data_IF_322495465548
#
_entry.id   IF_322495465548
#
_cell.length_a   1.000
_cell.length_b   1.000
_cell.length_c   1.000
_cell.angle_alpha   90.00
_cell.angle_beta   90.00
_cell.angle_gamma   90.00
#
_symmetry.space_group_name_H-M   'P 1'
#
loop_
_entity.id
_entity.type
_entity.pdbx_description
1 polymer ?
#
# COMPACT_ATOMS: atom_id res chain seq x y z
N UNK A 1 -2.91 4.13 -18.66
CA UNK A 1 -3.03 5.21 -18.87
C UNK A 1 -2.26 5.13 -20.04
N UNK A 2 -2.46 4.87 -20.72
CA UNK A 2 -1.10 5.19 -22.19
C UNK A 2 0.65 4.36 -22.14
N UNK A 3 0.53 3.87 -20.61
CA UNK A 3 1.64 3.25 -20.68
C UNK A 3 2.13 2.13 -20.90
N UNK A 4 3.09 1.27 -20.82
CA UNK A 4 3.51 -0.08 -21.25
C UNK A 4 1.89 -0.99 -20.51
N UNK A 5 1.72 -0.70 -19.55
CA UNK A 5 0.50 -1.82 -18.98
C UNK A 5 -0.55 -1.89 -19.79
N UNK A 6 -1.18 -1.22 -20.68
CA UNK A 6 -2.12 -1.00 -21.69
C UNK A 6 -2.20 -2.45 -22.57
N UNK A 7 -1.25 -3.19 -23.31
CA UNK A 7 -0.63 -4.51 -24.23
C UNK A 7 -1.02 -5.27 -23.28
N UNK A 8 -0.21 -5.26 -22.00
CA UNK A 8 0.07 -6.66 -21.27
C UNK A 8 -0.96 -6.86 -20.08
N UNK A 9 -1.61 -6.15 -19.31
CA UNK A 9 -2.11 -6.54 -18.36
C UNK A 9 -4.13 -6.75 -18.93
N UNK A 10 -4.32 -6.33 -19.94
CA UNK A 10 -5.42 -7.02 -20.67
C UNK A 10 -4.90 -8.30 -21.48
N UNK A 11 -4.03 -8.95 -21.89
CA UNK A 11 -3.02 -9.45 -22.35
C UNK A 11 -3.11 -11.03 -21.42
N UNK A 12 -2.80 -10.53 -20.26
CA UNK A 12 -2.55 -11.48 -19.01
C UNK A 12 -3.81 -11.57 -18.50
N UNK A 13 -4.56 -10.88 -18.55
CA UNK A 13 -6.02 -11.84 -17.73
C UNK A 13 -6.85 -12.29 -18.64
N UNK A 14 -6.69 -12.17 -20.22
CA UNK A 14 -7.25 -13.03 -20.94
C UNK A 14 -6.70 -14.68 -21.24
N UNK A 15 -5.35 -14.32 -20.94
CA UNK A 15 -4.75 -16.09 -20.62
C UNK A 15 -5.10 -16.52 -19.28
N UNK A 16 -5.72 -15.57 -18.35
CA UNK A 16 -6.51 -16.55 -16.88
C UNK A 16 -7.58 -16.96 -17.85
N UNK A 17 -8.26 -16.50 -18.54
CA UNK A 17 -9.96 -16.62 -18.77
C UNK A 17 -11.19 -15.48 -18.61
N UNK A 18 -9.99 -13.78 -18.51
CA UNK A 18 -11.09 -13.52 -18.64
C UNK A 18 -11.72 -12.62 -19.72
N UNK A 19 -13.14 -12.66 -19.72
CA UNK A 19 -13.26 -12.39 -21.59
C UNK A 19 -14.05 -10.87 -21.55
N UNK A 20 -14.34 -10.52 -20.51
CA UNK A 20 -15.55 -9.14 -20.41
C UNK A 20 -15.11 -8.30 -19.50
N UNK A 21 -13.20 -7.61 -20.55
CA UNK A 21 -12.49 -6.92 -20.40
C UNK A 21 -12.96 -5.24 -21.00
N UNK A 22 -12.90 -4.60 -20.07
CA UNK A 22 -13.25 -3.11 -21.13
C UNK A 22 -12.05 -2.36 -21.01
N UNK A 23 -12.08 -2.04 -22.08
CA UNK A 23 -10.82 -0.99 -21.68
C UNK A 23 -11.08 0.74 -21.91
N UNK A 24 -10.56 1.67 -21.80
CA UNK A 24 -10.63 2.86 -22.10
C UNK A 24 -10.09 3.54 -23.42
N UNK A 25 -10.33 3.71 -24.73
CA UNK A 25 -9.69 3.06 -25.49
C UNK A 25 -8.80 4.80 -26.31
N UNK A 26 -9.37 6.03 -25.48
CA UNK A 26 -8.90 6.94 -25.18
C UNK A 26 -7.39 7.03 -24.50
N UNK A 27 -7.20 5.89 -23.19
CA UNK A 27 -5.87 5.79 -22.46
C UNK A 27 -4.99 4.63 -22.74
N UNK A 28 -5.97 3.77 -24.52
CA UNK A 28 -4.97 2.56 -24.52
C UNK A 28 -4.30 2.62 -25.76
N UNK A 29 -4.01 4.26 -25.92
CA UNK A 29 -3.15 4.19 -27.13
C UNK A 29 -1.61 4.45 -26.02
N UNK A 30 -0.43 4.17 -26.64
CA UNK A 30 0.71 4.30 -26.14
C UNK A 30 1.42 5.22 -26.35
N UNK A 31 1.90 6.75 -25.50
CA UNK A 31 1.69 7.78 -25.78
C UNK A 31 2.44 8.25 -24.37
N UNK A 32 4.04 8.71 -24.88
CA UNK A 32 4.74 9.05 -23.73
C UNK A 32 4.47 10.84 -23.02
N UNK A 33 3.33 11.07 -23.74
CA UNK A 33 2.87 12.80 -23.32
C UNK A 33 1.80 12.45 -22.37
N UNK A 34 1.26 11.31 -21.89
CA UNK A 34 0.10 10.92 -21.57
C UNK A 34 -1.19 11.80 -21.96
N UNK A 35 -1.42 12.28 -22.54
CA UNK A 35 -2.41 13.53 -23.21
C UNK A 35 -3.50 13.51 -22.28
N UNK A 36 -4.51 11.95 -21.71
CA UNK A 36 -5.26 12.30 -21.18
C UNK A 36 -5.46 13.04 -19.27
N UNK A 37 -4.35 13.10 -19.06
CA UNK A 37 -4.06 13.21 -17.25
C UNK A 37 -3.00 13.96 -17.50
N UNK A 38 -3.17 14.71 -16.35
CA UNK A 38 -2.51 15.53 -15.29
C UNK A 38 -0.85 15.00 -15.01
N UNK A 39 -1.08 13.64 -14.59
CA UNK A 39 -0.51 13.07 -14.31
C UNK A 39 -0.68 11.28 -13.98
N UNK A 40 0.48 10.33 -14.76
CA UNK A 40 -0.31 9.33 -15.24
C UNK A 40 -0.30 8.63 -13.82
N UNK A 41 -0.67 8.57 -12.53
CA UNK A 41 -0.39 8.28 -11.38
C UNK A 41 -1.39 7.79 -10.62
N UNK A 42 -1.55 6.47 -10.30
CA UNK A 42 -3.21 5.89 -10.22
C UNK A 42 -3.72 6.15 -8.74
N UNK A 43 -2.63 6.61 -8.10
CA UNK A 43 -2.71 7.21 -6.46
C UNK A 43 -3.42 8.12 -6.75
N UNK A 44 -4.07 9.47 -7.99
CA UNK A 44 -4.57 10.25 -7.90
C UNK A 44 -5.63 10.09 -8.47
N UNK A 45 -6.91 10.38 -7.97
CA UNK A 45 -8.33 10.24 -8.41
C UNK A 45 -8.66 10.23 -9.82
N UNK A 46 -8.03 11.59 -10.25
CA UNK A 46 -8.13 12.43 -11.43
C UNK A 46 -7.69 11.53 -12.54
N UNK A 47 -6.39 10.85 -12.06
CA UNK A 47 -6.17 9.87 -12.98
C UNK A 47 -7.15 8.71 -13.45
N UNK A 48 -7.59 8.34 -12.48
CA UNK A 48 -8.86 7.30 -12.53
C UNK A 48 -9.89 7.62 -13.10
N UNK A 49 -10.46 8.98 -13.37
CA UNK A 49 -12.05 9.64 -13.57
C UNK A 49 -12.56 8.84 -14.91
N UNK A 50 -11.42 8.77 -16.02
CA UNK A 50 -12.25 8.06 -17.35
C UNK A 50 -12.49 6.42 -16.89
N UNK A 51 -11.51 5.65 -16.34
CA UNK A 51 -11.75 4.70 -16.13
C UNK A 51 -12.92 4.06 -15.12
N UNK A 52 -13.21 5.15 -14.22
CA UNK A 52 -14.44 5.04 -13.52
C UNK A 52 -16.14 5.20 -14.30
N UNK A 53 -15.68 5.94 -14.60
CA UNK A 53 -17.22 6.81 -15.83
C UNK A 53 -17.00 4.96 -16.85
N UNK A 54 -16.10 4.77 -17.47
CA UNK A 54 -16.15 3.54 -18.15
C UNK A 54 -16.98 2.38 -17.69
N UNK A 55 -16.51 2.22 -16.13
CA UNK A 55 -16.63 0.70 -15.27
C UNK A 55 -18.26 1.35 -15.12
N UNK A 56 -18.69 2.30 -14.93
CA UNK A 56 -20.48 2.91 -14.62
C UNK A 56 -21.13 2.54 -15.75
N UNK A 57 -20.78 3.02 -17.26
CA UNK A 57 -21.57 2.76 -18.33
C UNK A 57 -21.90 1.30 -18.64
N UNK A 58 -20.41 0.26 -18.50
CA UNK A 58 -20.87 -0.96 -18.47
C UNK A 58 -21.30 -1.92 -17.63
N UNK A 59 -21.01 -1.65 -16.48
CA UNK A 59 -21.47 -2.32 -15.34
C UNK A 59 -20.02 -3.27 -14.43
N UNK A 60 -18.71 -2.52 -14.48
CA UNK A 60 -18.29 -3.21 -14.15
C UNK A 60 -17.97 -3.04 -12.64
N UNK A 61 -17.43 -4.40 -12.06
CA UNK A 61 -17.41 -4.34 -10.71
C UNK A 61 -15.91 -4.39 -9.97
N UNK A 62 -15.33 -4.50 -10.97
CA UNK A 62 -13.25 -4.05 -10.57
C UNK A 62 -12.99 -3.14 -11.91
N UNK A 63 -12.11 -1.79 -11.71
CA UNK A 63 -10.97 -1.25 -12.18
C UNK A 63 -9.96 -0.93 -11.69
N UNK A 64 -9.17 -1.24 -12.56
CA UNK A 64 -7.71 -1.07 -12.36
C UNK A 64 -7.05 -0.48 -13.11
N UNK A 65 -6.25 0.04 -13.15
CA UNK A 65 -5.33 1.21 -14.04
C UNK A 65 -3.70 1.28 -12.85
N UNK A 66 -2.37 1.33 -14.32
CA UNK A 66 -1.32 0.89 -14.09
C UNK A 66 -0.69 2.64 -14.31
N UNK A 67 0.45 2.86 -13.72
CA UNK A 67 1.22 3.64 -14.10
C UNK A 67 1.79 3.21 -15.55
N UNK A 68 2.82 4.31 -15.87
CA UNK A 68 3.25 4.03 -17.22
C UNK A 68 4.45 2.99 -17.23
N UNK A 69 5.07 2.99 -16.62
CA UNK A 69 5.92 1.32 -16.35
C UNK A 69 5.10 -0.15 -16.03
N UNK A 70 4.51 0.33 -15.29
CA UNK A 70 3.23 -1.10 -15.05
C UNK A 70 3.59 -1.29 -13.73
N UNK A 71 4.48 -0.42 -12.82
CA UNK A 71 5.00 -0.98 -11.66
C UNK A 71 3.86 -1.25 -10.26
N UNK A 72 3.23 -0.10 -10.21
CA UNK A 72 1.88 0.37 -9.55
C UNK A 72 0.31 0.06 -9.99
N UNK A 73 -0.45 -0.29 -9.18
CA UNK A 73 -1.83 -0.43 -9.55
C UNK A 73 -2.51 0.50 -8.42
N UNK A 74 -3.83 1.12 -9.03
CA UNK A 74 -4.68 1.49 -8.23
C UNK A 74 -6.09 0.92 -8.82
N UNK A 75 -6.72 0.50 -7.51
CA UNK A 75 -7.75 -0.01 -7.89
C UNK A 75 -9.74 0.38 -7.51
N UNK A 76 -10.66 0.47 -8.30
CA UNK A 76 -12.04 0.67 -8.02
C UNK A 76 -12.56 -0.56 -7.86
N UNK A 77 -13.79 -0.38 -6.37
CA UNK A 77 -14.18 -1.72 -6.43
C UNK A 77 -16.17 -0.70 -6.28
N UNK A 78 -16.79 -1.74 -6.59
CA UNK A 78 -18.73 -1.22 -5.78
C UNK A 78 -18.40 -1.61 -4.27
N UNK A 79 -19.14 -0.74 -3.43
CA UNK A 79 -19.50 -0.54 -2.52
C UNK A 79 -20.97 -1.25 -2.38
N UNK A 80 -21.60 -1.21 -0.99
CA UNK A 80 -22.90 -1.99 -0.85
C UNK A 80 -23.92 -0.95 -1.63
N UNK A 81 -23.65 0.34 -2.09
CA UNK A 81 -25.23 1.24 -2.59
C UNK A 81 -24.77 1.00 -3.60
N UNK A 82 -23.34 0.50 -4.77
CA UNK A 82 -23.12 -0.07 -5.86
C UNK A 82 -22.49 1.24 -6.40
N UNK A 83 -21.99 2.19 -5.82
CA UNK A 83 -21.26 3.21 -6.13
C UNK A 83 -19.55 2.94 -6.04
N UNK A 84 -18.80 3.44 -7.06
CA UNK A 84 -17.42 3.14 -7.41
C UNK A 84 -16.03 3.33 -5.90
N UNK A 85 -15.88 2.90 -5.46
CA UNK A 85 -14.99 3.37 -4.15
C UNK A 85 -13.33 3.01 -5.00
N UNK A 86 -12.83 4.08 -4.92
CA UNK A 86 -11.48 4.08 -5.07
C UNK A 86 -10.48 3.20 -3.76
N UNK A 87 -9.49 2.25 -3.58
CA UNK A 87 -9.24 1.74 -2.84
C UNK A 87 -7.42 2.14 -2.82
N UNK A 88 -7.50 2.44 -2.04
CA UNK A 88 -5.57 2.95 -1.43
C UNK A 88 -5.06 1.61 -1.73
N UNK A 89 -3.33 1.71 -1.95
CA UNK A 89 -2.23 1.08 -1.90
C UNK A 89 -2.29 -0.18 -0.66
N UNK A 90 -2.94 0.78 0.33
CA UNK A 90 -2.80 0.06 1.68
C UNK A 90 -3.83 -1.52 2.09
N UNK A 91 -5.27 -0.85 1.47
CA UNK A 91 -6.35 -1.81 1.15
C UNK A 91 -6.36 -2.86 0.14
N UNK A 92 -5.56 -1.80 -1.04
CA UNK A 92 -5.53 -2.86 -2.15
C UNK A 92 -4.28 -4.20 -1.86
N UNK A 93 -2.98 -4.12 -1.12
CA UNK A 93 -2.13 -4.86 0.14
C UNK A 93 -2.63 -6.28 0.74
N UNK A 94 -3.90 -5.32 1.44
CA UNK A 94 -4.37 -6.30 2.56
C UNK A 94 -5.35 -7.21 1.93
N UNK A 95 -6.30 -6.87 0.96
CA UNK A 95 -7.14 -7.69 0.52
C UNK A 95 -5.83 -8.80 -0.31
N UNK A 96 -5.36 -8.50 -1.10
CA UNK A 96 -4.63 -9.04 -1.55
C UNK A 96 -3.50 -10.27 -0.94
N UNK A 97 -3.27 -9.42 0.36
CA UNK A 97 -2.09 -10.34 1.24
C UNK A 97 -3.29 -11.40 1.85
N UNK A 98 -4.50 -11.13 2.64
CA UNK A 98 -5.61 -11.61 3.60
C UNK A 98 -5.98 -12.77 2.59
N UNK A 99 -6.50 -12.61 0.70
CA UNK A 99 -7.04 -13.65 -0.36
C UNK A 99 -5.81 -14.68 -0.16
N UNK A 100 -4.46 -14.45 -0.54
CA UNK A 100 -3.47 -14.77 -0.73
C UNK A 100 -3.23 -16.12 0.41
N UNK A 101 -2.97 -15.33 1.72
CA UNK A 101 -2.59 -16.08 2.76
C UNK A 101 -3.81 -17.38 3.07
N UNK A 102 -4.94 -16.90 2.75
CA UNK A 102 -6.34 -17.97 3.11
C UNK A 102 -6.40 -18.90 1.77
N UNK A 103 -5.89 -18.72 0.52
CA UNK A 103 -5.54 -19.70 -0.17
C UNK A 103 -4.27 -20.44 0.16
N UNK A 104 -3.39 -20.18 0.40
CA UNK A 104 -1.98 -21.11 0.66
C UNK A 104 -2.38 -21.64 2.12
N UNK A 105 -3.31 -21.35 3.16
CA UNK A 105 -3.68 -22.62 4.19
C UNK A 105 -4.41 -23.05 3.40
N UNK A 106 -5.99 -23.26 2.62
CA UNK A 106 -6.73 -24.02 2.50
C UNK A 106 -5.98 -25.49 1.04
N UNK A 107 -5.08 -25.08 0.62
CA UNK A 107 -3.88 -25.49 -0.27
C UNK A 107 -3.16 -26.49 0.78
N UNK A 108 -2.69 -26.12 2.06
CA UNK A 108 -1.77 -26.77 2.84
C UNK A 108 -0.10 -26.35 2.41
N UNK A 109 -0.46 -25.46 2.08
CA UNK A 109 1.28 -24.74 1.72
C UNK A 109 1.79 -23.75 2.60
N UNK A 110 0.95 -23.49 4.05
CA UNK A 110 1.57 -22.99 5.13
C UNK A 110 2.25 -24.22 6.04
N UNK A 111 3.87 -24.02 5.43
CA UNK A 111 4.67 -25.05 6.17
C UNK A 111 5.45 -24.61 7.34
N UNK A 112 5.22 -23.19 7.49
CA UNK A 112 6.26 -22.26 8.37
C UNK A 112 6.99 -22.09 8.10
N UNK A 113 7.62 -21.65 6.49
CA UNK A 113 9.09 -21.58 5.96
C UNK A 113 8.46 -20.08 4.85
N UNK A 114 7.50 -19.71 5.10
CA UNK A 114 6.35 -18.88 4.30
C UNK A 114 6.75 -17.10 4.93
N UNK A 115 6.90 -16.20 4.43
CA UNK A 115 7.23 -14.98 4.67
C UNK A 115 6.57 -14.21 3.77
N UNK A 116 5.72 -12.20 4.17
CA UNK A 116 5.66 -11.41 3.56
C UNK A 116 6.47 -10.15 4.09
N UNK A 117 6.66 -9.17 3.34
CA UNK A 117 7.65 -8.36 3.66
C UNK A 117 6.58 -7.38 2.96
N UNK A 118 6.88 -5.81 3.96
CA UNK A 118 6.01 -4.58 3.95
C UNK A 118 7.10 -3.37 4.15
N UNK A 119 6.87 -2.28 3.96
CA UNK A 119 7.84 -1.12 4.49
C UNK A 119 7.06 -0.50 5.66
N UNK A 120 7.95 0.20 5.96
CA UNK A 120 7.85 0.75 7.89
C UNK A 120 6.69 1.82 7.88
N UNK A 121 6.17 2.14 6.53
CA UNK A 121 4.92 2.92 6.49
C UNK A 121 3.58 2.94 5.58
N UNK A 122 3.58 1.30 5.65
CA UNK A 122 3.02 0.30 5.08
C UNK A 122 1.86 0.11 6.22
N UNK A 123 0.53 -0.19 5.92
CA UNK A 123 -0.40 -0.17 7.15
C UNK A 123 0.18 -1.41 8.02
N UNK A 124 0.08 -1.52 9.13
CA UNK A 124 -0.05 -2.60 10.10
C UNK A 124 -1.06 -3.81 10.15
N UNK A 125 -2.33 -3.48 9.62
CA UNK A 125 -3.21 -4.49 9.27
C UNK A 125 -2.60 -5.68 8.35
N UNK A 126 -1.34 -5.48 7.52
CA UNK A 126 -0.82 -6.40 7.29
C UNK A 126 0.06 -7.46 8.48
N UNK A 127 0.27 -6.78 9.19
CA UNK A 127 0.79 -7.32 10.36
C UNK A 127 -0.24 -8.38 10.90
N UNK A 128 -1.21 -7.74 11.49
CA UNK A 128 -2.06 -8.26 11.75
C UNK A 128 -3.12 -9.92 10.99
N UNK A 129 -2.68 -9.42 9.81
CA UNK A 129 -3.12 -10.60 9.08
C UNK A 129 -1.96 -11.89 9.13
N UNK A 130 -1.08 -11.81 8.61
CA UNK A 130 0.38 -11.88 9.04
C UNK A 130 0.00 -13.61 9.69
N UNK A 131 0.20 -12.00 11.31
CA UNK A 131 -0.22 -13.26 12.39
C UNK A 131 -0.83 -14.26 12.68
N UNK A 132 -2.26 -13.74 11.81
CA UNK A 132 -3.47 -14.76 11.83
C UNK A 132 -2.89 -15.85 11.51
N UNK A 133 -2.16 -15.90 10.50
CA UNK A 133 -2.01 -17.13 9.57
C UNK A 133 -0.70 -17.58 10.04
N UNK A 134 0.24 -17.23 11.25
CA UNK A 134 1.27 -17.46 11.59
C UNK A 134 2.28 -17.51 10.39
N UNK A 135 2.21 -16.69 9.44
CA UNK A 135 3.19 -16.19 8.41
C UNK A 135 4.25 -15.15 8.71
N UNK A 136 5.47 -14.86 8.76
CA UNK A 136 6.50 -14.34 9.18
C UNK A 136 6.26 -13.18 8.12
N UNK A 137 6.75 -11.62 9.10
CA UNK A 137 6.59 -10.28 8.22
C UNK A 137 7.45 -9.45 8.56
N UNK A 138 8.51 -9.61 7.34
CA UNK A 138 9.23 -8.83 7.96
C UNK A 138 9.37 -7.07 7.02
N UNK A 139 9.34 -6.14 8.44
CA UNK A 139 9.54 -4.91 7.97
C UNK A 139 10.98 -4.20 7.52
N UNK A 140 10.46 -3.51 6.00
CA UNK A 140 11.65 -2.94 5.44
C UNK A 140 11.79 -1.35 5.69
N UNK A 141 12.77 -0.46 5.33
CA UNK A 141 12.41 0.79 4.62
C UNK A 141 11.75 1.29 4.02
N UNK A 142 11.55 2.41 3.57
CA UNK A 142 10.19 2.61 2.33
C UNK A 142 11.83 2.24 1.24
N UNK A 143 10.77 1.87 -0.24
CA UNK A 143 11.60 1.33 -1.45
C UNK A 143 11.71 0.31 -1.76
N UNK A 144 11.20 -0.65 -2.75
CA UNK A 144 11.01 -1.93 -3.17
C UNK A 144 12.30 -2.19 -3.15
N UNK A 145 13.18 -1.74 -3.56
CA UNK A 145 14.94 -2.44 -3.11
C UNK A 145 14.89 -3.16 -2.39
N UNK A 146 14.37 -2.71 -0.78
CA UNK A 146 14.58 -3.47 0.83
C UNK A 146 13.77 -4.72 0.77
N UNK A 147 12.36 -4.40 -0.12
CA UNK A 147 11.53 -5.85 -0.49
C UNK A 147 12.38 -6.90 -0.78
N UNK A 148 12.76 -6.76 -2.28
CA UNK A 148 13.55 -7.44 -3.31
C UNK A 148 15.38 -7.66 -2.10
N UNK A 149 15.82 -7.17 -1.31
CA UNK A 149 16.51 -7.45 -1.04
C UNK A 149 16.91 -8.64 0.51
N UNK A 150 15.43 -8.51 0.91
CA UNK A 150 14.97 -9.38 1.75
C UNK A 150 14.48 -11.16 0.92
N UNK A 151 13.87 -10.61 0.14
CA UNK A 151 13.70 -11.68 -1.07
C UNK A 151 15.32 -12.58 -1.66
N UNK A 152 16.07 -11.69 -1.92
CA UNK A 152 17.37 -12.02 -2.63
C UNK A 152 17.85 -12.95 -1.54
N UNK A 153 17.76 -12.32 0.24
CA UNK A 153 18.73 -13.07 1.36
C UNK A 153 17.86 -14.29 1.43
N UNK A 154 16.36 -14.17 1.21
CA UNK A 154 15.99 -15.63 1.88
C UNK A 154 16.38 -17.12 0.75
N UNK A 155 16.37 -16.42 -0.75
CA UNK A 155 15.89 -17.44 -2.01
C UNK A 155 16.59 -18.62 -1.36
N UNK A 156 15.57 -19.89 -1.94
CA UNK A 156 16.41 -21.24 -1.58
C UNK A 156 16.15 -21.66 0.13
N UNK A 157 16.11 -20.99 1.23
CA UNK A 157 16.02 -20.88 2.31
C UNK A 157 14.35 -20.95 2.95
N UNK A 158 13.93 -19.79 2.53
CA UNK A 158 12.31 -20.00 2.53
C UNK A 158 11.45 -18.84 1.40
N UNK A 159 10.08 -18.98 1.71
CA UNK A 159 9.25 -19.09 0.41
C UNK A 159 8.98 -17.69 0.50
N UNK A 160 9.05 -16.56 -0.14
CA UNK A 160 8.24 -15.02 -0.34
C UNK A 160 6.93 -15.12 -0.76
N UNK A 161 5.74 -14.87 -0.47
CA UNK A 161 4.30 -15.09 -0.88
C UNK A 161 4.39 -13.87 -1.21
N UNK A 162 4.18 -12.77 -0.88
CA UNK A 162 3.93 -11.38 -1.10
C UNK A 162 4.53 -10.41 -0.75
N UNK A 163 4.64 -8.59 -1.13
CA UNK A 163 4.66 -7.77 -0.20
C UNK A 163 4.57 -6.24 -0.65
N UNK A 164 4.41 -5.35 -0.29
CA UNK A 164 3.75 -4.36 -0.71
C UNK A 164 4.21 -3.33 0.15
N UNK A 165 4.00 -2.25 -0.57
CA UNK A 165 4.36 -0.36 0.04
C UNK A 165 2.53 0.16 0.01
N UNK A 166 2.59 1.09 0.76
CA UNK A 166 1.55 2.08 0.98
C UNK A 166 1.39 2.97 -0.50
N UNK A 167 2.82 3.21 -1.72
CA UNK A 167 2.26 3.98 -2.53
C UNK A 167 2.20 2.99 -3.54
N UNK A 168 1.13 2.13 -3.69
CA UNK A 168 0.23 1.51 -4.46
C UNK A 168 1.16 0.46 -4.83
N UNK A 169 2.60 0.07 -4.68
CA UNK A 169 3.57 -1.04 -5.29
C UNK A 169 2.90 -2.38 -4.56
N UNK A 170 2.96 -3.53 -5.36
CA UNK A 170 2.59 -4.49 -5.29
C UNK A 170 3.39 -5.80 -5.70
N UNK A 171 3.50 -6.55 -5.02
CA UNK A 171 4.54 -8.19 -5.53
C UNK A 171 3.85 -9.00 -5.02
N UNK A 172 3.75 -10.60 -6.10
CA UNK A 172 3.32 -12.21 -5.57
C UNK A 172 4.68 -13.03 -6.13
N UNK A 173 4.88 -13.73 -4.87
CA UNK A 173 6.45 -14.34 -5.34
C UNK A 173 7.56 -13.94 -5.48
N UNK A 174 8.20 -14.89 -5.86
CA UNK A 174 9.61 -14.56 -6.29
C UNK A 174 10.33 -14.59 -7.25
N UNK A 175 9.56 -14.50 -8.56
CA UNK A 175 9.99 -14.43 -9.81
C UNK A 175 10.26 -12.85 -10.03
N UNK A 176 10.33 -11.51 -9.76
CA UNK A 176 9.99 -10.41 -10.54
C UNK A 176 10.97 -9.88 -8.61
N UNK A 177 11.80 -8.94 -9.01
CA UNK A 177 12.66 -8.08 -7.52
C UNK A 177 12.12 -6.36 -7.97
N UNK A 178 10.56 -6.58 -8.25
CA UNK A 178 9.81 -5.20 -8.51
C UNK A 178 8.67 -5.52 -8.18
N UNK A 179 7.90 -3.82 -8.11
CA UNK A 179 6.40 -4.16 -8.02
C UNK A 179 5.96 -4.58 -9.61
N UNK A 180 5.11 -5.27 -9.74
CA UNK A 180 4.32 -5.98 -10.47
C UNK A 180 3.20 -5.62 -10.73
N UNK A 181 2.46 -4.43 -11.68
CA UNK A 181 1.32 -4.23 -11.88
C UNK A 181 0.34 -5.47 -12.88
N UNK A 182 1.33 -6.11 -13.26
CA UNK A 182 0.84 -6.98 -14.28
C UNK A 182 -0.21 -8.10 -13.69
N UNK A 183 0.82 -8.48 -12.75
CA UNK A 183 0.83 -9.39 -11.42
C UNK A 183 -0.28 -9.30 -10.42
N UNK A 184 -0.49 -7.72 -10.12
CA UNK A 184 -1.03 -7.15 -9.19
C UNK A 184 -2.86 -7.34 -9.44
N UNK A 185 -2.80 -6.75 -10.78
CA UNK A 185 -4.13 -6.91 -11.64
C UNK A 185 -4.82 -8.16 -12.03
N UNK A 186 -4.00 -9.13 -11.83
CA UNK A 186 -3.78 -10.38 -12.67
C UNK A 186 -4.51 -10.79 -11.16
N UNK A 187 -3.69 -11.03 -9.91
CA UNK A 187 -4.27 -11.94 -8.64
C UNK A 187 -5.70 -10.33 -8.39
N UNK A 188 -5.86 -9.70 -8.07
CA UNK A 188 -6.62 -8.78 -8.46
C UNK A 188 -7.92 -9.23 -9.46
N UNK A 189 -7.93 -9.79 -10.14
CA UNK A 189 -9.14 -10.04 -10.85
C UNK A 189 -9.44 -11.83 -10.17
N UNK A 190 -8.38 -12.57 -10.37
CA UNK A 190 -8.70 -13.87 -9.23
C UNK A 190 -9.14 -13.82 -7.86
N UNK A 191 -8.84 -12.94 -7.57
CA UNK A 191 -9.50 -12.58 -6.32
C UNK A 191 -11.11 -12.72 -6.13
N UNK A 192 -11.22 -11.48 -7.11
CA UNK A 192 -12.84 -10.87 -7.47
C UNK A 192 -13.35 -12.31 -7.64
N UNK A 193 -13.44 -13.00 -8.59
CA UNK A 193 -13.57 -14.40 -9.29
C UNK A 193 -13.65 -15.28 -8.04
N UNK A 194 -12.39 -15.72 -6.96
CA UNK A 194 -12.71 -16.58 -6.09
C UNK A 194 -14.12 -15.93 -4.88
N UNK A 195 -13.98 -14.72 -5.01
CA UNK A 195 -15.02 -13.88 -4.22
C UNK A 195 -16.67 -14.08 -4.74
N UNK A 196 -16.96 -14.29 -6.05
CA UNK A 196 -17.69 -14.32 -6.63
C UNK A 196 -18.14 -15.35 -6.72
N UNK A 197 -17.43 -16.56 -6.83
CA UNK A 197 -17.93 -18.14 -6.49
C UNK A 197 -18.75 -18.55 -5.43
N UNK A 198 -18.73 -17.36 -4.24
CA UNK A 198 -19.30 -17.27 -2.90
C UNK A 198 -20.35 -16.16 -2.96
N UNK A 199 -20.33 -15.26 -3.73
CA UNK A 199 -21.65 -14.43 -3.72
C UNK A 199 -20.64 -13.29 -3.45
N UNK A 200 -19.78 -12.92 -2.68
CA UNK A 200 -18.88 -12.03 -2.36
C UNK A 200 -18.24 -11.55 -2.89
N UNK A 201 -18.15 -9.79 -2.62
CA UNK A 201 -17.36 -8.36 -3.41
C UNK A 201 -15.68 -8.58 -2.77
N UNK A 202 -15.80 -7.67 -3.72
CA UNK A 202 -14.11 -7.45 -2.78
C UNK A 202 -14.47 -6.16 -1.61
N UNK A 203 -15.42 -5.71 -1.93
CA UNK A 203 -15.41 -4.63 -0.97
C UNK A 203 -16.16 -5.10 0.34
N UNK A 204 -16.94 -6.02 0.40
CA UNK A 204 -17.02 -6.88 1.08
C UNK A 204 -16.51 -7.65 1.99
N UNK A 205 -15.21 -8.00 1.04
CA UNK A 205 -14.13 -8.81 1.93
C UNK A 205 -13.29 -8.04 2.57
N UNK A 206 -12.99 -6.78 1.66
CA UNK A 206 -12.44 -5.30 2.84
C UNK A 206 -13.07 -5.38 3.93
N UNK A 207 -14.44 -5.36 3.94
CA UNK A 207 -15.55 -5.26 5.43
C UNK A 207 -14.87 -6.36 5.87
N UNK A 208 -15.49 -7.41 5.71
CA UNK A 208 -15.06 -8.75 6.75
C UNK A 208 -13.04 -8.86 7.41
N UNK A 209 -12.25 -8.63 6.53
CA UNK A 209 -11.22 -8.16 6.96
C UNK A 209 -11.39 -7.47 8.32
N UNK A 210 -11.77 -5.77 7.90
CA UNK A 210 -11.90 -4.96 9.18
C UNK A 210 -12.59 -5.40 10.23
N UNK A 211 -13.93 -6.46 9.97
CA UNK A 211 -14.18 -6.47 11.25
C UNK A 211 -13.77 -7.97 11.93
N UNK A 212 -12.97 -8.43 11.41
CA UNK A 212 -11.88 -9.65 12.44
C UNK A 212 -10.24 -8.92 12.52
N UNK A 213 -9.91 -7.70 11.98
CA UNK A 213 -8.72 -7.32 12.74
C UNK A 213 -8.54 -5.71 13.53
N UNK A 214 -10.02 -5.39 12.96
CA UNK A 214 -10.49 -4.24 13.26
C UNK A 214 -9.82 -3.26 12.14
N UNK A 215 -10.93 -1.80 11.99
CA UNK A 215 -10.83 -0.69 10.81
C UNK A 215 -9.31 -0.28 11.11
N UNK A 216 -8.43 -0.07 9.99
CA UNK A 216 -7.17 0.85 9.96
C UNK A 216 -7.26 1.72 9.05
N UNK A 217 -7.16 3.22 9.24
CA UNK A 217 -7.04 4.27 8.49
C UNK A 217 -5.46 4.57 8.49
N UNK A 218 -5.09 5.30 7.12
CA UNK A 218 -3.62 5.87 6.73
C UNK A 218 -3.93 7.17 6.29
N UNK A 219 -2.73 7.85 6.72
CA UNK A 219 -2.94 9.50 6.27
C UNK A 219 -1.70 9.64 5.80
N UNK A 220 -0.97 10.47 4.77
CA UNK A 220 -0.19 11.20 4.53
C UNK A 220 -0.10 12.60 4.36
N UNK A 221 0.67 13.38 5.18
CA UNK A 221 1.01 14.79 4.94
C UNK A 221 2.69 15.07 4.59
N UNK A 222 2.25 15.99 3.82
CA UNK A 222 3.76 16.01 3.05
C UNK A 222 4.21 17.70 2.69
N UNK A 223 4.83 18.56 4.00
CA UNK A 223 5.49 19.49 3.88
C UNK A 223 6.88 19.94 2.90
N UNK A 224 6.86 20.74 2.46
CA UNK A 224 7.80 21.17 1.40
C UNK A 224 8.22 22.52 1.99
N UNK A 225 9.09 22.73 2.14
CA UNK A 225 9.84 24.35 2.64
C UNK A 225 10.72 24.67 1.53
N UNK A 226 11.22 25.89 1.03
CA UNK A 226 11.90 26.06 0.13
C UNK A 226 13.34 26.98 0.16
N UNK A 227 14.02 25.81 0.00
CA UNK A 227 15.79 26.87 -0.17
C UNK A 227 16.39 25.63 0.96
N UNK A 228 17.83 26.17 1.40
CA UNK A 228 18.65 25.97 2.49
C UNK A 228 18.18 26.11 3.51
N UNK A 229 17.14 26.76 3.97
CA UNK A 229 16.82 27.38 4.93
C UNK A 229 15.12 26.78 5.64
N UNK A 230 14.90 26.08 4.56
CA UNK A 230 13.83 25.22 4.47
C UNK A 230 14.36 23.58 5.06
N UNK A 231 15.55 23.26 4.69
CA UNK A 231 15.99 22.16 4.89
C UNK A 231 16.78 21.99 6.43
N UNK A 232 17.64 23.43 6.45
CA UNK A 232 17.95 23.50 7.62
C UNK A 232 16.32 23.25 8.89
N UNK A 233 16.08 23.95 8.49
CA UNK A 233 14.33 23.80 9.58
C UNK A 233 14.10 22.34 9.63
N UNK A 234 13.85 21.58 8.34
CA UNK A 234 13.63 20.14 8.86
C UNK A 234 14.58 19.47 9.06
N UNK A 235 16.16 19.57 9.03
CA UNK A 235 16.54 19.05 10.38
C UNK A 235 16.78 19.16 11.74
N UNK A 236 16.28 20.57 11.59
CA UNK A 236 16.03 21.33 13.05
C UNK A 236 14.55 20.46 13.85
N UNK A 237 13.78 20.46 13.49
CA UNK A 237 12.52 19.28 13.46
C UNK A 237 12.62 17.69 13.84
N UNK A 238 13.76 17.20 13.08
CA UNK A 238 14.07 16.05 13.07
C UNK A 238 14.84 16.11 14.59
N UNK A 239 16.04 16.78 15.32
CA UNK A 239 16.82 16.89 16.08
C UNK A 239 16.03 16.63 16.96
N UNK A 240 14.82 18.04 17.06
CA UNK A 240 13.87 18.16 18.41
C UNK A 240 12.79 17.08 18.43
N UNK A 241 12.33 16.36 17.35
CA UNK A 241 11.67 14.89 17.75
C UNK A 241 12.79 13.50 18.17
N UNK A 242 13.63 13.94 17.72
CA UNK A 242 14.45 13.15 18.95
C UNK A 242 14.78 13.25 20.44
N UNK A 243 15.60 14.78 20.51
CA UNK A 243 15.45 15.00 22.01
C UNK A 243 14.07 14.70 22.62
N UNK A 244 13.02 15.46 22.19
CA UNK A 244 11.85 15.72 22.93
C UNK A 244 11.10 15.03 22.32
N UNK A 245 10.93 13.73 22.55
CA UNK A 245 9.54 13.12 21.38
C UNK A 245 8.42 13.37 22.03
N UNK A 246 7.22 13.53 20.79
CA UNK A 246 5.54 13.06 21.62
C UNK A 246 5.34 12.30 22.43
N UNK A 247 4.39 12.85 23.30
CA UNK A 247 4.33 12.32 24.74
C UNK A 247 3.20 11.65 24.33
N UNK A 248 1.76 11.57 22.90
CA UNK A 248 0.86 11.43 23.00
C UNK A 248 1.12 11.31 21.90
N UNK A 249 -0.29 10.75 20.85
CA UNK A 249 -0.21 10.57 19.23
C UNK A 249 -2.20 10.42 19.70
N UNK A 250 -2.59 11.64 18.66
CA UNK A 250 -4.36 11.84 18.81
C UNK A 250 -4.48 11.67 20.06
N UNK A 251 -4.10 11.90 21.89
CA UNK A 251 -4.22 11.62 22.91
C UNK A 251 -4.04 10.20 23.54
N UNK A 252 -3.52 9.62 22.80
CA UNK A 252 -2.90 8.31 23.30
C UNK A 252 -1.37 8.20 23.83
N UNK A 253 -0.97 7.86 24.45
CA UNK A 253 0.10 7.85 25.36
C UNK A 253 1.01 7.29 24.26
N UNK A 254 2.56 7.66 23.81
CA UNK A 254 3.59 6.77 23.52
C UNK A 254 4.12 6.19 24.29
N UNK A 255 4.27 4.81 23.64
CA UNK A 255 4.97 4.01 24.57
C UNK A 255 6.15 3.08 23.85
N UNK A 256 5.85 3.68 22.50
CA UNK A 256 7.08 3.34 21.77
C UNK A 256 7.96 3.85 20.86
N UNK A 257 9.00 4.14 21.09
CA UNK A 257 10.03 5.17 19.86
C UNK A 257 11.01 4.00 19.18
N UNK A 258 10.92 4.29 17.97
CA UNK A 258 12.18 3.97 16.96
C UNK A 258 12.48 4.58 16.19
N UNK A 259 14.18 4.83 16.36
CA UNK A 259 14.62 6.28 15.34
C UNK A 259 15.97 5.13 14.81
N UNK A 260 15.51 4.79 12.92
CA UNK A 260 16.31 4.53 11.78
C UNK A 260 17.69 4.83 12.45
N UNK A 261 18.21 5.31 12.69
CA UNK A 261 19.58 5.97 12.89
C UNK A 261 20.39 4.39 13.52
N UNK A 262 19.34 3.96 14.56
CA UNK A 262 19.95 2.91 15.48
C UNK A 262 20.06 1.36 14.59
N UNK A 263 20.81 1.28 13.61
CA UNK A 263 20.87 0.24 12.95
C UNK A 263 20.88 -1.21 14.03
N UNK A 264 22.04 -1.24 15.12
CA UNK A 264 21.90 -2.19 15.22
C UNK A 264 21.07 -2.94 16.53
N UNK A 265 19.58 -1.87 16.80
CA UNK A 265 18.49 -2.14 17.48
C UNK A 265 17.29 -2.43 16.30
N UNK A 266 17.33 -1.90 15.18
CA UNK A 266 16.62 -2.06 14.03
C UNK A 266 16.45 -3.16 13.17
N UNK A 267 17.99 -3.79 13.16
CA UNK A 267 18.44 -4.52 12.00
C UNK A 267 18.43 -4.23 10.71
N UNK A 268 18.53 -2.91 10.70
CA UNK A 268 17.59 -2.35 9.20
C UNK A 268 18.95 -1.36 8.75
N UNK A 269 19.31 -0.70 7.24
CA UNK A 269 20.01 0.17 7.10
C UNK A 269 20.00 1.56 7.57
N UNK A 270 20.52 2.40 8.03
CA UNK A 270 20.55 3.43 8.61
C UNK A 270 19.75 4.50 7.24
N UNK A 271 18.16 5.05 8.14
CA UNK A 271 17.66 6.16 7.60
C UNK A 271 17.15 7.23 8.30
N UNK A 272 17.41 8.15 8.13
CA UNK A 272 16.50 9.38 8.61
C UNK A 272 15.06 9.42 9.04
N UNK A 273 14.40 8.31 9.73
CA UNK A 273 13.23 8.27 10.16
C UNK A 273 12.93 7.84 11.80
N UNK A 274 12.10 8.40 11.76
CA UNK A 274 11.54 8.06 13.38
C UNK A 274 10.33 7.29 13.30
N UNK A 275 9.49 6.79 14.02
CA UNK A 275 8.05 6.14 14.38
C UNK A 275 7.92 6.32 15.77
N UNK A 276 6.66 6.32 16.03
CA UNK A 276 6.72 6.75 17.38
C UNK A 276 4.92 5.96 17.44
N UNK A 277 4.43 5.28 18.27
CA UNK A 277 3.64 4.00 18.39
C UNK A 277 2.84 4.36 19.57
N UNK A 278 1.43 4.68 20.19
CA UNK A 278 0.74 5.15 20.94
C UNK A 278 0.22 3.62 21.39
N UNK A 279 -0.49 3.56 22.87
CA UNK A 279 -1.01 2.14 23.42
C UNK A 279 -1.82 2.35 22.52
N UNK A 280 -3.09 2.52 22.29
CA UNK A 280 -4.36 2.46 21.40
C UNK A 280 -3.97 1.86 20.27
N UNK A 281 -2.44 2.17 19.51
CA UNK A 281 -2.15 1.64 18.36
C UNK A 281 -2.09 2.77 17.01
N UNK A 282 -2.14 3.61 17.46
CA UNK A 282 -1.84 5.31 15.96
C UNK A 282 -0.41 4.86 15.86
N UNK A 283 0.21 5.03 15.19
CA UNK A 283 1.53 5.02 14.45
C UNK A 283 1.57 6.33 13.73
N UNK A 284 3.06 7.10 13.69
CA UNK A 284 3.21 8.14 13.29
C UNK A 284 4.76 8.23 12.95
N UNK A 285 5.13 7.71 11.64
CA UNK A 285 6.36 7.92 10.91
C UNK A 285 6.54 9.23 10.11
N UNK A 286 7.98 9.48 10.82
CA UNK A 286 8.41 11.07 10.56
C UNK A 286 9.34 10.68 9.15
N UNK A 287 9.83 10.93 8.45
CA UNK A 287 10.64 10.91 7.21
C UNK A 287 11.31 12.39 6.47
N UNK A 288 12.33 13.03 6.64
CA UNK A 288 12.49 13.69 5.47
C UNK A 288 13.23 13.13 4.49
N UNK A 289 12.71 13.90 3.12
CA UNK A 289 13.23 13.87 1.59
C UNK A 289 14.79 14.26 1.90
N UNK A 290 15.75 12.97 0.78
CA UNK A 290 16.50 13.23 0.76
C UNK A 290 17.32 13.95 -0.39
N UNK A 291 16.46 14.47 -1.38
CA UNK A 291 16.73 15.53 -2.14
C UNK A 291 16.21 16.81 -2.28
N UNK A 292 14.80 16.50 -1.91
CA UNK A 292 14.26 17.96 -1.72
C UNK A 292 13.73 18.68 -0.09
N UNK A 293 13.59 20.08 0.23
CA UNK A 293 13.83 19.80 1.03
C UNK A 293 12.30 19.81 1.47
N UNK A 294 11.94 18.50 1.84
CA UNK A 294 10.42 17.91 2.23
C UNK A 294 10.31 17.10 2.96
N UNK A 295 9.75 17.23 4.17
CA UNK A 295 10.03 16.18 4.85
C UNK A 295 8.06 15.62 5.06
N UNK A 296 7.93 14.04 5.22
CA UNK A 296 6.42 13.26 5.05
C UNK A 296 6.54 13.10 6.24
N UNK A 297 4.87 12.91 7.01
CA UNK A 297 4.64 12.29 7.87
C UNK A 297 3.47 11.14 7.88
N UNK A 298 3.50 10.15 8.25
CA UNK A 298 3.09 9.02 7.84
C UNK A 298 2.09 8.75 8.72
N UNK A 299 0.61 8.33 8.80
CA UNK A 299 -0.36 8.32 9.66
C UNK A 299 -0.73 6.68 9.78
N UNK A 300 -0.59 6.33 10.83
CA UNK A 300 -1.93 4.77 11.05
C UNK A 300 -2.58 5.17 12.41
N UNK A 301 -3.91 4.79 12.11
CA UNK A 301 -4.67 4.26 13.26
C UNK A 301 -5.38 3.32 12.87
N UNK A 302 -6.13 3.05 14.09
CA UNK A 302 -6.73 1.55 14.33
C UNK A 302 -8.48 1.67 14.93
N UNK A 303 -9.25 0.83 14.94
CA UNK A 303 -10.70 1.24 15.85
C UNK A 303 -11.65 1.56 14.98
N UNK A 304 -13.17 2.23 15.71
CA UNK A 304 -13.87 2.76 15.22
C UNK A 304 -13.67 4.16 14.77
N UNK A 305 -12.80 4.68 15.90
CA UNK A 305 -12.30 6.26 15.71
C UNK A 305 -11.16 6.71 14.48
N UNK A 306 -10.71 5.39 13.64
CA UNK A 306 -9.38 5.34 12.99
C UNK A 306 -9.45 6.70 11.84
N UNK A 307 -10.73 7.02 11.34
CA UNK A 307 -10.34 8.31 10.94
C UNK A 307 -10.43 9.76 11.73
N UNK A 308 -11.34 9.81 12.68
CA UNK A 308 -11.17 10.83 13.51
C UNK A 308 -9.77 11.13 14.07
N UNK A 309 -9.12 10.32 14.38
CA UNK A 309 -7.69 10.00 14.65
C UNK A 309 -6.27 10.17 13.83
N UNK A 310 -7.02 10.27 12.65
CA UNK A 310 -5.78 10.69 11.35
C UNK A 310 -5.98 11.97 10.72
N UNK A 311 -7.50 12.54 11.55
CA UNK A 311 -7.40 14.01 11.38
C UNK A 311 -6.82 14.56 12.16
N UNK A 312 -7.31 13.87 13.90
CA UNK A 312 -6.61 14.36 15.11
C UNK A 312 -4.84 14.29 14.71
N UNK A 313 -4.47 13.37 14.36
CA UNK A 313 -2.83 13.50 14.00
C UNK A 313 -2.22 14.59 13.04
N UNK A 314 -3.12 14.73 11.79
CA UNK A 314 -2.48 15.36 10.96
C UNK A 314 -2.71 16.98 11.70
N UNK A 315 -3.78 17.38 12.31
CA UNK A 315 -3.40 18.20 13.24
C UNK A 315 -2.18 18.76 14.17
N UNK A 316 -2.09 17.90 14.48
CA UNK A 316 -0.97 17.83 15.78
C UNK A 316 0.63 17.84 14.92
N UNK A 317 0.42 17.35 13.81
CA UNK A 317 1.62 17.60 13.05
C UNK A 317 1.94 18.60 11.95
N UNK A 318 1.27 19.47 11.85
CA UNK A 318 0.84 20.22 11.32
C UNK A 318 1.29 21.66 11.45
N UNK A 319 1.25 21.86 12.52
CA UNK A 319 2.18 22.90 13.39
C UNK A 319 3.60 22.97 13.65
#
# INVERSE_FOLDING_TARGET
MHGTGVRIIPAALRRMGFRRIYNVPDQDVSDGDFPTVVSPNPEEHAAMEMALARADEVGADLVMASDPDADRVGAAVRDADGKLLLLNGNQTAAILTSYILTRWKELGKLDGRQYCVKTIVTTELLRAICDKFGVELYNVLTGFKYIAEVVRRNEGEKVFICGGEESYGFNVGEKVRDKDAVMTCSMLAECAAWLADSGKTLYGYLQEIYAEFGRYNEGLLSVTKKGKEGAEAIRATMASYRENPPKELAGSPVCRVVDYLETEKTGLPKSDVLQFFSEDGCVVSVRPSGTEPKIKYYFGARGDEADERISALRAQFSE
#
